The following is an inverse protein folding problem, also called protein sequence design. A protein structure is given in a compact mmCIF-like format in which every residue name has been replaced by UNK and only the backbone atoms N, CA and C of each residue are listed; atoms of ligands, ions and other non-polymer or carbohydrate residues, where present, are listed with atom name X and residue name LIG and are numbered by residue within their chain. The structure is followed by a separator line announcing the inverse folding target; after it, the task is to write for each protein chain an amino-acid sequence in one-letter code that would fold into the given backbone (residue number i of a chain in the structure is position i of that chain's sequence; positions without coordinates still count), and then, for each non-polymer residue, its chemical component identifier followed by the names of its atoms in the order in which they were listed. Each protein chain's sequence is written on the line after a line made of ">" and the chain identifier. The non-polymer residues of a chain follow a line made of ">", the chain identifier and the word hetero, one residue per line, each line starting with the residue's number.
data_IF_815308104801
#
_entry.id   IF_815308104801
#
_cell.length_a   1.000
_cell.length_b   1.000
_cell.length_c   1.000
_cell.angle_alpha   90.00
_cell.angle_beta   90.00
_cell.angle_gamma   90.00
#
_symmetry.space_group_name_H-M   'P 1'
#
loop_
_entity.id
_entity.type
_entity.pdbx_description
1 polymer ?
#
# COMPACT_ATOMS: atom_id res chain seq x y z
N UNK A 1 -52.85 -48.73 0.47
CA UNK A 1 -51.54 -49.01 0.04
C UNK A 1 -50.73 -48.27 -0.18
N UNK A 2 -50.03 -46.91 -0.04
CA UNK A 2 -49.70 -45.51 0.22
C UNK A 2 -48.06 -45.52 -0.13
N UNK A 3 -47.77 -45.38 -1.63
CA UNK A 3 -46.25 -44.93 -1.64
C UNK A 3 -46.02 -43.95 -1.26
N UNK A 4 -44.92 -43.88 -0.83
CA UNK A 4 -44.36 -42.97 -0.38
C UNK A 4 -42.96 -42.22 -1.21
N UNK A 5 -43.36 -41.06 -1.89
CA UNK A 5 -41.64 -40.99 -2.77
C UNK A 5 -40.65 -40.92 -1.76
N UNK A 6 -38.94 -41.09 -3.17
CA UNK A 6 -38.24 -41.00 -1.75
C UNK A 6 -37.73 -39.17 -1.71
N UNK A 7 -37.25 -38.56 -1.30
CA UNK A 7 -36.74 -37.47 -0.44
C UNK A 7 -34.97 -37.14 -1.43
N UNK A 8 -34.92 -36.82 -2.43
CA UNK A 8 -33.73 -36.62 -2.96
C UNK A 8 -32.90 -35.57 -2.07
N UNK A 9 -31.91 -35.81 -1.35
CA UNK A 9 -31.36 -34.28 -0.87
C UNK A 9 -30.29 -34.16 -1.55
N UNK A 10 -30.49 -33.32 -2.21
CA UNK A 10 -29.60 -32.47 -2.46
C UNK A 10 -28.60 -31.55 -2.11
N UNK A 11 -27.32 -32.01 -1.75
CA UNK A 11 -26.09 -31.74 -1.17
C UNK A 11 -25.69 -30.47 -2.09
N UNK A 12 -26.02 -29.20 -1.71
CA UNK A 12 -25.01 -28.15 -1.95
C UNK A 12 -23.70 -28.33 -1.88
N UNK A 13 -22.52 -28.58 -2.70
CA UNK A 13 -21.78 -28.73 -2.35
C UNK A 13 -21.11 -27.04 -2.64
N UNK A 14 -20.86 -26.45 -1.65
CA UNK A 14 -20.19 -25.09 -1.46
C UNK A 14 -18.75 -25.07 -1.84
N UNK A 15 -18.36 -24.54 -2.63
CA UNK A 15 -16.91 -24.59 -3.40
C UNK A 15 -16.67 -22.98 -2.40
N UNK A 16 -15.93 -23.04 -1.06
CA UNK A 16 -15.08 -22.14 -0.45
C UNK A 16 -13.56 -21.92 -1.97
N UNK A 17 -14.60 -20.43 -2.19
CA UNK A 17 -13.61 -19.64 -2.89
C UNK A 17 -12.11 -19.89 -1.59
N UNK A 18 -10.91 -19.90 -2.65
CA UNK A 18 -9.73 -19.77 -1.45
C UNK A 18 -9.70 -17.73 -1.20
N UNK A 19 -9.65 -17.18 -0.19
CA UNK A 19 -9.22 -16.12 0.06
C UNK A 19 -8.07 -16.26 -0.20
N UNK A 20 -7.46 -15.36 -0.92
CA UNK A 20 -6.33 -14.89 -1.48
C UNK A 20 -5.60 -14.61 0.02
N UNK A 21 -4.53 -15.27 0.49
CA UNK A 21 -4.23 -15.27 1.83
C UNK A 21 -2.55 -13.99 1.52
N UNK A 22 -2.84 -13.12 2.48
CA UNK A 22 -1.71 -11.94 2.61
C UNK A 22 -1.05 -12.65 3.90
N UNK A 23 0.44 -12.52 3.27
CA UNK A 23 1.26 -13.01 4.37
C UNK A 23 2.08 -11.78 4.77
N UNK A 24 2.32 -11.52 5.91
CA UNK A 24 2.98 -11.36 6.74
C UNK A 24 4.34 -11.38 6.57
N UNK A 25 5.30 -9.87 6.26
CA UNK A 25 6.95 -10.64 6.01
C UNK A 25 7.14 -9.34 7.25
N UNK A 26 7.05 -8.82 8.35
CA UNK A 26 7.13 -8.50 9.55
C UNK A 26 5.86 -6.85 9.44
N UNK A 27 6.32 -6.58 11.08
CA UNK A 27 6.27 -5.08 11.50
C UNK A 27 7.72 -5.12 12.29
N UNK A 28 7.65 -3.46 11.64
CA UNK A 28 9.35 -2.82 12.20
C UNK A 28 8.58 -1.06 12.49
N UNK A 29 8.55 -1.03 13.57
CA UNK A 29 8.46 0.12 13.95
C UNK A 29 6.63 0.62 13.38
N UNK A 30 6.79 1.91 13.49
CA UNK A 30 5.50 2.52 12.30
C UNK A 30 5.31 1.93 10.94
N UNK A 31 6.05 0.97 10.42
CA UNK A 31 5.69 -0.05 9.19
C UNK A 31 5.76 -0.85 9.00
N UNK A 32 4.99 -1.82 8.21
CA UNK A 32 4.55 -3.10 8.21
C UNK A 32 4.98 -3.55 6.50
N UNK A 33 5.20 -4.98 6.36
CA UNK A 33 5.68 -5.40 5.08
C UNK A 33 4.81 -6.23 5.17
N UNK A 34 4.43 -6.86 4.19
CA UNK A 34 3.62 -7.82 3.54
C UNK A 34 3.51 -8.38 2.25
N UNK A 35 2.99 -9.65 1.62
CA UNK A 35 2.89 -10.55 0.54
C UNK A 35 1.39 -10.43 -0.18
N UNK A 36 1.29 -10.29 -0.86
CA UNK A 36 -0.02 -10.81 -1.82
C UNK A 36 0.22 -11.95 -3.00
N UNK A 37 -0.60 -12.79 -2.83
CA UNK A 37 -0.44 -14.37 -3.48
C UNK A 37 -0.82 -13.94 -4.92
N UNK A 38 -1.81 -13.10 -5.12
CA UNK A 38 -2.80 -13.11 -6.27
C UNK A 38 -3.87 -12.08 -5.98
N UNK A 39 -3.26 -10.71 -7.05
CA UNK A 39 -1.96 -10.90 -7.74
C UNK A 39 -0.60 -10.71 -7.27
N UNK A 40 0.35 -11.14 -7.46
CA UNK A 40 1.76 -11.36 -6.67
C UNK A 40 2.06 -9.86 -6.43
N UNK A 41 2.06 -9.56 -5.30
CA UNK A 41 2.67 -8.15 -4.63
C UNK A 41 2.83 -7.95 -3.48
N UNK A 42 4.58 -7.94 -3.36
CA UNK A 42 5.02 -7.40 -1.80
C UNK A 42 5.10 -5.73 -1.61
N UNK A 43 4.82 -5.11 -0.53
CA UNK A 43 4.60 -4.18 -0.11
C UNK A 43 5.13 -3.44 1.16
N UNK A 44 5.17 -2.46 1.29
CA UNK A 44 5.72 -1.93 2.49
C UNK A 44 4.46 -0.83 3.14
N UNK A 45 4.14 -0.53 4.29
CA UNK A 45 2.85 0.41 4.30
C UNK A 45 2.76 0.52 5.87
N UNK A 46 2.56 2.35 6.05
CA UNK A 46 2.33 2.85 7.13
C UNK A 46 1.02 3.49 7.31
N UNK A 47 0.39 3.73 8.15
CA UNK A 47 -0.31 4.82 8.32
C UNK A 47 -0.36 6.35 8.77
N UNK A 48 -0.75 7.34 8.63
CA UNK A 48 -0.49 8.70 8.72
C UNK A 48 -0.97 8.78 10.18
N UNK A 49 0.36 9.46 11.23
CA UNK A 49 0.44 9.80 12.33
C UNK A 49 -0.41 10.69 12.70
N UNK A 50 -1.34 11.32 14.17
CA UNK A 50 -1.84 11.91 14.46
C UNK A 50 -3.67 11.70 14.26
N UNK A 51 -4.44 12.66 14.56
CA UNK A 51 -5.93 12.90 13.66
C UNK A 51 -5.94 13.00 12.69
N UNK A 52 -6.68 12.15 11.50
CA UNK A 52 -6.88 12.61 10.22
C UNK A 52 -8.38 12.84 9.72
N UNK A 53 -8.87 13.24 8.86
CA UNK A 53 -10.30 13.12 8.83
C UNK A 53 -10.42 12.37 7.75
N UNK A 54 -9.88 11.21 7.63
CA UNK A 54 -10.26 9.99 6.59
C UNK A 54 -8.80 8.95 7.20
N UNK A 55 -8.80 7.84 7.11
CA UNK A 55 -7.71 6.89 7.07
C UNK A 55 -6.63 7.46 5.79
N UNK A 56 -5.76 7.69 6.11
CA UNK A 56 -4.51 8.07 5.16
C UNK A 56 -3.21 7.01 5.56
N UNK A 57 -2.87 6.63 4.59
CA UNK A 57 -1.50 5.79 4.47
C UNK A 57 -0.73 5.54 2.73
N UNK A 58 0.56 5.26 3.87
CA UNK A 58 1.38 5.26 2.00
C UNK A 58 1.86 3.53 1.74
N UNK A 59 2.22 3.67 1.07
CA UNK A 59 2.83 2.27 0.43
C UNK A 59 4.00 2.32 -0.54
N UNK A 60 4.95 1.67 -0.53
CA UNK A 60 6.08 0.93 -1.23
C UNK A 60 5.71 -0.54 -1.79
N UNK A 61 5.40 -0.11 -3.26
CA UNK A 61 4.95 -1.44 -3.78
C UNK A 61 6.13 -2.06 -4.76
N UNK A 62 6.22 -3.27 -4.92
CA UNK A 62 6.96 -4.08 -6.40
C UNK A 62 6.19 -5.20 -6.95
N UNK A 63 5.40 -5.25 -7.93
CA UNK A 63 4.71 -6.18 -8.50
C UNK A 63 5.70 -6.62 -9.54
N UNK A 64 6.03 -7.79 -8.97
CA UNK A 64 7.29 -8.83 -9.91
C UNK A 64 6.67 -8.84 -11.63
N UNK A 65 5.70 -9.55 -11.55
CA UNK A 65 5.19 -9.77 -12.80
C UNK A 65 4.67 -8.47 -13.75
N UNK A 66 4.76 -7.31 -13.36
CA UNK A 66 5.05 -6.25 -14.31
C UNK A 66 6.14 -5.15 -13.76
N UNK A 67 7.45 -6.07 -13.65
CA UNK A 67 8.44 -5.40 -13.57
C UNK A 67 8.74 -3.72 -12.50
N UNK A 68 7.50 -3.68 -11.60
CA UNK A 68 7.62 -2.79 -11.00
C UNK A 68 8.42 -2.92 -9.43
N UNK A 69 8.91 -1.70 -9.31
CA UNK A 69 9.93 -2.11 -8.23
C UNK A 69 10.03 -0.43 -7.34
N UNK A 70 9.50 -0.81 -6.14
CA UNK A 70 9.38 0.37 -5.53
C UNK A 70 8.37 1.44 -5.99
N UNK A 71 7.21 1.30 -6.81
CA UNK A 71 5.85 2.45 -6.52
C UNK A 71 5.61 3.47 -5.18
N UNK A 72 5.63 4.19 -5.28
CA UNK A 72 5.15 5.41 -4.39
C UNK A 72 3.87 5.48 -4.40
N UNK A 73 2.82 4.99 -3.74
CA UNK A 73 1.77 5.65 -3.38
C UNK A 73 0.93 5.83 -2.21
N UNK A 74 0.01 7.00 -2.13
CA UNK A 74 0.01 7.58 -0.74
C UNK A 74 -1.99 7.61 -0.93
N UNK A 75 -2.37 7.48 -0.07
CA UNK A 75 -3.79 7.10 0.32
C UNK A 75 -4.03 8.47 1.21
N UNK A 76 -5.03 9.60 0.74
CA UNK A 76 -4.97 10.68 1.34
C UNK A 76 -6.14 10.60 2.30
N UNK A 77 -5.84 11.77 3.36
CA UNK A 77 -6.77 12.14 4.52
C UNK A 77 -7.80 12.60 3.66
N UNK A 78 -8.20 13.38 3.17
CA UNK A 78 -9.03 14.49 1.84
C UNK A 78 -8.59 13.94 0.77
N UNK A 79 -10.01 13.90 0.01
CA UNK A 79 -10.41 14.01 -1.50
C UNK A 79 -9.26 15.31 -1.82
N UNK A 80 -8.89 15.60 -2.71
CA UNK A 80 -8.58 16.35 -4.05
C UNK A 80 -8.86 17.29 -4.99
N UNK A 81 -8.90 18.66 -5.56
CA UNK A 81 -9.37 18.45 -6.36
C UNK A 81 -8.61 18.04 -7.90
N UNK A 82 -9.03 18.14 -9.07
CA UNK A 82 -8.48 17.53 -10.04
C UNK A 82 -7.19 18.78 -10.45
N UNK A 83 -5.94 18.06 -10.97
CA UNK A 83 -4.99 18.97 -10.95
C UNK A 83 -4.26 20.01 -9.53
N UNK A 84 -4.88 19.26 -8.76
CA UNK A 84 -4.39 19.74 -7.31
C UNK A 84 -3.01 19.44 -7.43
N UNK A 85 -1.79 20.60 -6.66
CA UNK A 85 -0.67 20.61 -6.66
C UNK A 85 -0.55 19.99 -5.32
N UNK A 86 0.34 18.63 -5.31
CA UNK A 86 0.27 17.91 -3.93
C UNK A 86 1.96 17.97 -3.71
N UNK A 87 2.12 18.45 -2.43
CA UNK A 87 4.04 18.10 -2.07
C UNK A 87 4.16 17.05 -1.42
N UNK A 88 5.09 15.89 -1.56
CA UNK A 88 5.85 15.12 -0.78
C UNK A 88 7.15 15.91 -0.37
N UNK A 89 7.20 15.92 1.43
CA UNK A 89 8.21 15.99 1.55
C UNK A 89 9.00 15.17 2.39
N UNK A 90 10.11 14.46 2.22
CA UNK A 90 11.28 13.64 3.01
C UNK A 90 12.12 14.03 3.49
N UNK A 91 12.31 14.41 4.72
CA UNK A 91 13.48 15.18 5.78
C UNK A 91 13.14 16.41 4.53
N UNK A 92 14.67 16.75 4.03
CA UNK A 92 14.76 17.89 3.07
C UNK A 92 14.55 18.39 2.08
N UNK A 93 13.84 17.08 1.46
CA UNK A 93 13.96 16.96 0.35
C UNK A 93 12.15 16.59 -0.17
N UNK A 94 12.06 17.65 -1.38
CA UNK A 94 10.52 18.02 -1.92
C UNK A 94 10.59 17.56 -3.33
N UNK A 95 8.97 16.72 -3.60
CA UNK A 95 8.93 16.27 -4.49
C UNK A 95 7.43 16.55 -5.08
N UNK A 96 7.13 16.52 -6.18
CA UNK A 96 5.72 16.99 -6.84
C UNK A 96 4.93 15.27 -7.00
N UNK A 97 3.84 15.42 -6.33
CA UNK A 97 3.21 14.17 -6.90
C UNK A 97 1.96 14.27 -7.53
N UNK A 98 1.61 13.69 -8.55
CA UNK A 98 0.15 13.44 -9.15
C UNK A 98 -1.25 13.11 -8.43
N UNK A 99 -2.30 13.21 -8.43
CA UNK A 99 -3.28 13.30 -8.01
C UNK A 99 -4.17 13.12 -8.26
N UNK A 100 -5.26 11.65 -7.89
CA UNK A 100 -6.49 11.59 -8.23
C UNK A 100 -7.69 11.39 -7.09
N UNK A 101 -8.67 12.26 -6.47
CA UNK A 101 -9.76 11.65 -5.86
C UNK A 101 -8.68 11.93 -3.98
N UNK A 102 -8.34 10.89 -3.72
CA UNK A 102 -8.01 10.13 -2.59
C UNK A 102 -6.33 9.75 -2.91
N UNK A 103 -5.96 9.83 -3.95
CA UNK A 103 -4.98 8.70 -4.40
C UNK A 103 -3.60 9.84 -4.72
N UNK A 104 -2.54 9.69 -4.45
CA UNK A 104 -1.16 10.27 -4.84
C UNK A 104 -0.34 9.34 -5.61
N UNK A 105 0.51 9.86 -6.19
CA UNK A 105 1.97 8.94 -6.73
C UNK A 105 2.97 9.88 -7.34
N UNK A 106 4.39 9.60 -7.57
CA UNK A 106 4.99 10.05 -8.37
C UNK A 106 4.83 10.03 -9.44
N UNK A 107 5.53 11.12 -10.15
CA UNK A 107 5.01 11.51 -11.49
C UNK A 107 5.63 10.33 -12.54
N UNK A 108 6.64 9.44 -11.98
CA UNK A 108 7.35 8.14 -13.11
C UNK A 108 8.21 7.02 -12.08
N UNK A 109 8.86 6.33 -12.53
CA UNK A 109 9.65 5.08 -11.81
C UNK A 109 10.60 5.90 -11.77
N UNK A 110 11.58 7.29 -11.97
CA UNK A 110 12.35 7.96 -11.72
C UNK A 110 12.05 8.61 -10.23
N UNK A 111 10.64 9.36 -10.15
CA UNK A 111 10.15 9.96 -9.17
C UNK A 111 10.12 8.99 -7.87
N UNK A 112 9.71 7.99 -8.02
CA UNK A 112 9.69 6.62 -7.07
C UNK A 112 10.72 6.37 -6.43
N UNK A 113 11.79 5.97 -7.31
CA UNK A 113 13.01 5.53 -6.85
C UNK A 113 13.61 6.53 -5.94
N UNK A 114 13.97 8.06 -6.44
CA UNK A 114 14.30 9.25 -5.63
C UNK A 114 13.65 9.07 -4.32
N UNK A 115 12.10 9.38 -4.29
CA UNK A 115 11.85 9.71 -3.48
C UNK A 115 11.89 7.85 -1.74
N UNK A 116 12.14 6.69 -2.41
CA UNK A 116 12.48 5.75 -2.00
C UNK A 116 14.02 5.51 -1.67
N UNK A 117 14.61 6.42 -2.03
CA UNK A 117 15.94 6.45 -1.53
C UNK A 117 16.30 7.89 -0.75
N UNK A 118 15.21 8.46 -0.52
CA UNK A 118 14.91 9.35 0.56
C UNK A 118 14.43 9.26 1.50
N UNK A 119 13.46 8.08 1.47
CA UNK A 119 12.77 7.35 2.64
C UNK A 119 13.87 6.47 3.66
N UNK A 120 14.91 5.78 3.15
CA UNK A 120 15.66 5.50 3.45
C UNK A 120 16.89 5.83 4.74
N UNK A 121 16.63 7.08 3.99
CA UNK A 121 17.80 8.43 5.08
C UNK A 121 17.27 9.24 6.04
N UNK A 122 16.07 9.58 5.92
CA UNK A 122 15.44 10.58 6.40
C UNK A 122 14.32 9.85 7.86
N UNK A 123 13.79 10.66 8.52
CA UNK A 123 12.93 10.33 9.78
C UNK A 123 11.79 10.33 9.61
N UNK A 124 11.11 11.49 8.43
CA UNK A 124 9.94 11.43 8.44
C UNK A 124 9.08 12.12 7.40
N UNK A 125 8.06 11.57 6.79
CA UNK A 125 8.12 12.36 5.57
C UNK A 125 6.20 13.00 5.87
N UNK A 126 6.14 14.00 4.81
CA UNK A 126 4.62 14.40 5.09
C UNK A 126 4.02 14.56 3.54
N UNK A 127 3.12 14.79 3.09
CA UNK A 127 2.06 14.71 2.23
C UNK A 127 0.95 16.26 2.37
N UNK A 128 1.57 16.84 1.30
CA UNK A 128 0.71 18.43 1.99
C UNK A 128 -0.14 19.41 0.53
N UNK A 129 -1.12 19.93 0.36
CA UNK A 129 -1.32 20.25 0.06
C UNK A 129 -2.96 20.34 -0.20
N UNK A 130 -4.16 21.45 -0.84
CA UNK A 130 -5.20 21.26 -0.47
C UNK A 130 -5.73 21.88 0.91
N UNK A 131 -4.90 22.55 1.85
CA UNK A 131 -5.07 22.97 2.95
C UNK A 131 -5.22 21.83 3.96
N UNK A 132 -4.47 20.29 3.70
CA UNK A 132 -4.24 19.77 4.98
C UNK A 132 -2.92 19.12 4.23
N UNK A 133 -2.26 18.37 5.44
CA UNK A 133 -0.99 17.47 5.73
C UNK A 133 -1.07 16.40 5.80
N UNK A 134 -0.81 15.33 5.77
CA UNK A 134 -0.56 13.89 6.01
C UNK A 134 0.81 13.35 7.19
N UNK A 135 1.32 13.12 7.87
CA UNK A 135 2.15 12.95 8.29
C UNK A 135 2.90 11.77 8.42
N UNK A 136 3.47 10.98 8.16
CA UNK A 136 4.31 9.71 8.43
C UNK A 136 6.11 9.87 9.38
N UNK A 137 5.73 8.98 10.75
CA UNK A 137 7.09 8.96 11.14
C UNK A 137 7.60 7.30 9.57
N UNK A 138 9.71 8.12 9.48
CA UNK A 138 10.08 6.50 8.75
C UNK A 138 10.74 6.02 9.32
N UNK A 139 10.72 5.93 10.88
CA UNK A 139 11.00 5.00 11.89
C UNK A 139 10.32 3.52 11.27
N UNK A 140 11.85 3.00 10.93
CA UNK A 140 11.22 1.02 10.46
C UNK A 140 10.95 0.94 8.87
N UNK A 141 10.71 2.42 8.02
CA UNK A 141 10.71 2.05 6.49
C UNK A 141 11.41 1.47 5.75
N UNK A 142 12.83 1.87 6.35
CA UNK A 142 13.71 0.67 5.22
C UNK A 142 13.99 -0.28 5.43
N UNK A 143 13.88 -0.49 6.66
CA UNK A 143 13.32 -2.16 7.14
C UNK A 143 13.01 -3.08 6.12
N UNK A 144 11.34 -2.00 6.62
CA UNK A 144 10.30 -2.64 5.42
C UNK A 144 9.97 -2.66 4.74
N UNK A 145 10.58 -2.12 3.77
CA UNK A 145 11.05 -2.18 2.27
C UNK A 145 12.42 -2.83 1.68
N UNK A 146 12.69 -3.45 2.76
CA UNK A 146 13.97 -4.28 2.34
C UNK A 146 13.20 -5.66 2.48
N UNK A 147 12.46 -5.61 3.41
CA UNK A 147 11.58 -7.42 3.37
C UNK A 147 10.38 -7.05 2.69
N UNK A 148 10.06 -6.32 2.04
CA UNK A 148 9.12 -6.43 0.59
C UNK A 148 9.81 -7.26 -0.34
N UNK A 149 10.95 -6.75 -0.67
CA UNK A 149 12.13 -6.42 -1.38
C UNK A 149 12.28 -7.83 -1.85
N UNK A 150 12.90 -8.21 -0.22
CA UNK A 150 13.05 -10.12 -0.19
C UNK A 150 12.11 -10.68 -0.28
N UNK A 151 11.00 -10.53 0.18
CA UNK A 151 9.48 -11.09 0.22
C UNK A 151 9.25 -11.54 -1.70
N UNK A 152 9.62 -10.44 -2.24
CA UNK A 152 9.44 -11.00 -4.04
C UNK A 152 10.22 -11.23 -4.67
N UNK A 153 11.77 -11.23 -3.93
CA UNK A 153 12.54 -11.77 -4.93
C UNK A 153 12.91 -13.24 -4.90
N UNK A 154 11.97 -13.87 -4.14
CA UNK A 154 11.74 -15.56 -3.39
C UNK A 154 10.84 -16.36 -4.30
N UNK A 155 11.12 -16.40 -5.41
CA UNK A 155 9.74 -17.20 -6.02
C UNK A 155 10.22 -19.09 -5.58
#
# INVERSE_FOLDING_TARGET
>A
MIARPPVLALLALFAAAPLSARESLGVYDSWAAFKDASPARCYAIAKAGGKTAAPAYATVSLWPDKGVRGAVHVVLSREVAEKARLRLTVGEKRFDLVAKGRNAWAADARGDAAIVAAMRSASRMSVSGGGFTDRYTLAGAATAIDAATVGCAKR
#
